data_IF_596304885818
#
_entry.id   IF_596304885818
#
_cell.length_a   1.000
_cell.length_b   1.000
_cell.length_c   1.000
_cell.angle_alpha   90.00
_cell.angle_beta   90.00
_cell.angle_gamma   90.00
#
_symmetry.space_group_name_H-M   'P 1'
#
loop_
_entity.id
_entity.type
_entity.pdbx_description
1 polymer ?
#
# COMPACT_ATOMS: atom_id res chain seq x y z
N UNK A 1 20.48 -12.75 19.30
CA UNK A 1 19.43 -13.62 18.89
C UNK A 1 19.58 -14.29 17.41
N UNK A 2 19.02 -15.61 17.29
CA UNK A 2 19.96 -16.64 15.95
C UNK A 2 18.04 -16.62 15.63
N UNK A 3 17.24 -16.41 14.43
CA UNK A 3 16.23 -17.06 13.72
C UNK A 3 16.63 -18.89 13.34
N UNK A 4 16.34 -19.08 13.42
CA UNK A 4 16.74 -21.01 13.00
C UNK A 4 16.36 -20.92 11.43
N UNK A 5 17.12 -21.60 10.76
CA UNK A 5 17.40 -21.85 9.23
C UNK A 5 16.10 -22.32 8.91
N UNK A 6 15.30 -23.39 9.45
CA UNK A 6 14.18 -23.89 9.19
C UNK A 6 12.97 -22.71 8.52
N UNK A 7 12.66 -22.02 9.83
CA UNK A 7 12.23 -21.14 10.21
C UNK A 7 12.50 -19.77 9.00
N UNK A 8 13.50 -19.20 8.99
CA UNK A 8 13.97 -18.28 8.20
C UNK A 8 13.53 -18.65 6.41
N UNK A 9 13.54 -19.91 6.37
CA UNK A 9 13.13 -20.74 5.18
C UNK A 9 11.49 -20.98 4.60
N UNK A 10 10.97 -20.88 5.47
CA UNK A 10 9.53 -21.61 6.00
C UNK A 10 9.02 -19.70 5.34
N UNK A 11 9.49 -18.82 6.45
CA UNK A 11 9.36 -17.48 6.28
C UNK A 11 9.63 -16.60 5.13
N UNK A 12 10.97 -17.11 4.50
CA UNK A 12 10.95 -16.85 3.10
C UNK A 12 11.87 -15.49 3.64
N UNK A 13 13.01 -15.40 4.39
CA UNK A 13 13.77 -13.88 5.17
C UNK A 13 14.86 -14.24 4.67
N UNK A 14 15.23 -12.93 3.92
CA UNK A 14 16.47 -12.86 3.54
C UNK A 14 17.20 -11.83 4.06
N UNK A 15 18.94 -11.91 3.62
CA UNK A 15 19.74 -10.64 4.29
C UNK A 15 19.21 -9.35 3.96
N UNK A 16 19.09 -8.38 4.97
CA UNK A 16 18.33 -7.23 4.86
C UNK A 16 16.73 -6.92 4.89
N UNK A 17 15.72 -8.26 4.65
CA UNK A 17 14.44 -8.28 5.55
C UNK A 17 14.48 -7.13 6.71
N UNK A 18 13.44 -6.67 6.26
CA UNK A 18 13.20 -5.96 8.11
C UNK A 18 11.65 -6.75 8.94
N UNK A 19 12.22 -7.13 9.73
CA UNK A 19 11.07 -7.61 10.60
C UNK A 19 10.18 -6.95 11.83
N UNK A 20 8.89 -7.14 12.31
CA UNK A 20 8.11 -6.62 13.41
C UNK A 20 7.93 -7.51 14.48
N UNK A 21 8.54 -6.98 15.25
CA UNK A 21 8.28 -8.16 16.93
C UNK A 21 7.34 -7.13 17.52
N UNK A 22 6.52 -8.50 18.13
CA UNK A 22 5.44 -7.43 18.53
C UNK A 22 4.85 -9.08 19.44
N UNK A 23 4.66 -8.73 21.08
CA UNK A 23 3.62 -9.36 22.09
C UNK A 23 2.33 -8.99 21.82
N UNK A 24 1.56 -10.12 21.30
CA UNK A 24 0.56 -9.92 20.96
C UNK A 24 -0.63 -9.71 22.44
N UNK A 25 -1.83 -9.80 22.31
CA UNK A 25 -2.92 -9.80 23.60
C UNK A 25 -2.43 -11.35 24.53
N UNK A 26 -2.28 -12.40 24.14
CA UNK A 26 -2.32 -13.34 24.52
C UNK A 26 -0.55 -13.52 25.01
N UNK A 27 0.01 -12.70 25.31
CA UNK A 27 1.72 -12.87 25.80
C UNK A 27 2.72 -13.16 24.70
N UNK A 28 1.75 -14.11 23.51
CA UNK A 28 2.97 -14.44 22.61
C UNK A 28 3.78 -13.66 21.66
N UNK A 29 5.32 -14.26 21.28
CA UNK A 29 6.01 -13.52 20.28
C UNK A 29 5.74 -13.37 19.23
N UNK A 30 5.38 -12.57 18.49
CA UNK A 30 4.76 -12.67 16.64
C UNK A 30 6.25 -11.86 16.19
N UNK A 31 6.19 -12.59 14.72
CA UNK A 31 7.36 -12.46 14.26
C UNK A 31 6.96 -12.09 12.86
N UNK A 32 6.67 -10.69 12.24
CA UNK A 32 6.23 -10.14 11.23
C UNK A 32 7.27 -10.22 10.58
N UNK A 33 7.24 -10.25 8.56
CA UNK A 33 8.21 -9.80 7.67
C UNK A 33 7.18 -8.34 7.53
N UNK A 34 8.29 -7.64 7.42
CA UNK A 34 7.89 -5.86 7.00
C UNK A 34 7.55 -6.23 5.52
N UNK A 35 6.23 -5.40 4.27
CA UNK A 35 6.53 -5.54 3.06
C UNK A 35 7.28 -4.65 2.92
N UNK A 36 8.06 -5.28 1.70
CA UNK A 36 8.79 -4.13 1.22
C UNK A 36 8.50 -3.07 0.11
N UNK A 37 9.32 -1.79 -0.53
CA UNK A 37 9.08 -0.95 -1.46
C UNK A 37 8.27 -1.40 -2.40
N UNK A 38 8.22 -2.57 -2.72
CA UNK A 38 8.05 -3.18 -4.51
C UNK A 38 7.10 -3.91 -4.02
N UNK A 39 6.23 -4.46 -3.03
CA UNK A 39 5.16 -5.00 -2.01
C UNK A 39 3.88 -4.33 -2.09
N UNK A 40 4.85 -2.73 -1.49
CA UNK A 40 4.01 -1.37 -1.36
C UNK A 40 3.56 -1.24 -2.69
N UNK A 41 4.28 -1.17 -3.65
CA UNK A 41 3.80 -0.38 -4.99
C UNK A 41 2.55 -1.88 -6.00
N UNK A 42 2.73 -2.81 -5.63
CA UNK A 42 2.34 -3.99 -6.12
C UNK A 42 0.50 -3.76 -5.43
N UNK A 43 0.67 -3.50 -4.14
CA UNK A 43 -0.34 -3.38 -3.53
C UNK A 43 -1.39 -1.95 -4.22
N UNK A 44 -0.65 -0.97 -4.24
CA UNK A 44 -1.42 0.30 -4.63
C UNK A 44 -1.80 0.02 -5.76
N UNK A 45 -1.02 -0.44 -6.64
CA UNK A 45 -1.43 -0.55 -7.83
C UNK A 45 -2.54 -1.54 -8.34
N UNK A 46 -2.93 -2.15 -6.94
CA UNK A 46 -4.44 -2.92 -7.67
C UNK A 46 -5.92 -1.73 -7.02
N UNK A 47 -5.44 -0.31 -5.92
CA UNK A 47 -6.21 0.25 -6.17
C UNK A 47 -6.75 1.01 -7.34
N UNK A 48 -7.95 1.30 -7.63
CA UNK A 48 -8.46 1.84 -9.10
C UNK A 48 -7.61 3.44 -8.63
N UNK A 49 -6.45 4.04 -9.14
CA UNK A 49 -6.42 5.60 -9.06
C UNK A 49 -6.76 6.09 -10.34
N UNK A 50 -7.56 7.04 -10.53
CA UNK A 50 -7.93 7.91 -11.73
C UNK A 50 -6.90 8.81 -11.34
N UNK A 51 -6.21 8.16 -13.20
CA UNK A 51 -5.19 9.80 -13.44
C UNK A 51 -5.78 10.90 -13.59
N UNK A 52 -5.44 11.97 -13.06
CA UNK A 52 -6.06 13.10 -13.55
C UNK A 52 -4.82 13.89 -13.99
N UNK A 53 -4.59 14.09 -15.46
CA UNK A 53 -3.83 14.96 -16.36
C UNK A 53 -4.41 16.30 -16.35
N UNK A 54 -3.83 17.43 -16.10
CA UNK A 54 -3.92 19.02 -16.39
C UNK A 54 -3.45 19.20 -17.63
N UNK A 55 -4.21 19.92 -18.70
CA UNK A 55 -3.43 20.18 -19.98
C UNK A 55 -2.89 21.43 -19.46
N UNK A 56 -2.43 22.09 -20.37
CA UNK A 56 -1.15 23.21 -20.48
C UNK A 56 -2.09 24.73 -20.09
N UNK A 57 -3.46 24.83 -19.90
CA UNK A 57 -3.96 25.92 -19.17
C UNK A 57 -4.48 25.67 -17.82
N UNK A 58 -3.90 24.72 -17.36
CA UNK A 58 -4.60 23.91 -15.94
C UNK A 58 -6.14 23.05 -15.82
N UNK A 59 -6.50 22.80 -17.00
CA UNK A 59 -7.75 22.18 -17.19
C UNK A 59 -7.88 20.84 -17.34
N UNK A 60 -8.79 20.05 -16.80
CA UNK A 60 -9.58 18.60 -16.26
C UNK A 60 -10.21 18.20 -17.36
N UNK A 61 -10.41 17.41 -18.31
CA UNK A 61 -10.89 16.53 -18.80
C UNK A 61 -11.58 15.83 -18.04
N UNK A 62 -13.25 16.63 -17.44
CA UNK A 62 -13.94 15.56 -16.91
C UNK A 62 -14.87 14.40 -17.40
N UNK A 63 -14.72 14.25 -18.95
CA UNK A 63 -14.81 12.98 -18.96
C UNK A 63 -13.70 12.03 -18.88
N UNK A 64 -12.24 12.36 -18.73
CA UNK A 64 -11.39 11.68 -18.57
C UNK A 64 -11.12 11.07 -17.01
N UNK A 65 -11.27 12.04 -16.20
CA UNK A 65 -11.60 12.39 -14.80
C UNK A 65 -12.99 12.50 -13.84
N UNK A 66 -13.50 12.18 -14.50
CA UNK A 66 -15.07 12.07 -13.70
C UNK A 66 -14.89 12.13 -12.42
N UNK A 67 -14.28 11.36 -11.58
CA UNK A 67 -14.77 11.28 -10.22
C UNK A 67 -13.69 12.58 -9.39
N UNK A 68 -12.58 13.12 -10.16
CA UNK A 68 -12.30 13.96 -9.69
C UNK A 68 -12.87 15.26 -9.83
N UNK A 69 -14.18 15.73 -11.27
CA UNK A 69 -14.62 16.37 -11.62
C UNK A 69 -16.04 16.56 -11.02
N UNK A 70 -16.52 15.08 -10.20
CA UNK A 70 -17.42 15.16 -9.53
C UNK A 70 -16.93 16.02 -7.53
N UNK A 71 -15.82 15.29 -7.33
CA UNK A 71 -15.08 15.99 -6.09
C UNK A 71 -15.37 17.59 -6.16
N UNK A 72 -14.64 18.14 -7.30
CA UNK A 72 -14.30 19.38 -7.03
C UNK A 72 -15.29 20.25 -7.64
N UNK A 73 -16.79 19.61 -7.55
CA UNK A 73 -17.93 20.51 -8.28
C UNK A 73 -18.50 20.59 -6.89
N UNK A 74 -18.08 19.77 -5.93
CA UNK A 74 -18.97 19.50 -4.50
C UNK A 74 -20.58 18.49 -4.84
N UNK A 75 -20.17 17.86 -6.24
CA UNK A 75 -21.33 16.89 -6.05
C UNK A 75 -20.87 15.25 -5.96
N UNK A 76 -19.45 15.54 -5.29
CA UNK A 76 -19.43 13.86 -4.53
C UNK A 76 -20.57 13.07 -3.95
N UNK A 77 -21.14 12.53 -3.83
CA UNK A 77 -21.60 12.09 -3.02
C UNK A 77 -20.94 10.96 -2.35
N UNK A 78 -20.43 12.09 -1.15
CA UNK A 78 -19.49 11.47 -0.49
C UNK A 78 -19.90 10.45 0.75
N UNK A 79 -19.90 9.40 0.83
CA UNK A 79 -20.54 8.20 1.97
C UNK A 79 -21.13 8.51 3.32
#
# INVERSE_FOLDING_TARGET
MVIPADIRKKMNLNSGDKLNFKIDDFGQLTINKLPTDNDWQKLIAEIPVEKVVKDKDGKVDAKKSPDFAAWMSGNDDAY
#
